data_IF_021172862422
#
_entry.id   IF_021172862422
#
_cell.length_a   1.000
_cell.length_b   1.000
_cell.length_c   1.000
_cell.angle_alpha   90.00
_cell.angle_beta   90.00
_cell.angle_gamma   90.00
#
_symmetry.space_group_name_H-M   'P 1'
#
loop_
_entity.id
_entity.type
_entity.pdbx_description
1 polymer ?
#
# COMPACT_ATOMS: atom_id res chain seq x y z
N UNK A 1 -2.95 49.01 -45.25
CA UNK A 1 -4.30 48.60 -45.33
C UNK A 1 -3.38 47.38 -44.17
N UNK A 2 -4.06 47.09 -42.85
CA UNK A 2 -3.22 46.76 -41.16
C UNK A 2 -3.35 45.50 -41.30
N UNK A 3 -1.80 44.45 -41.46
CA UNK A 3 -1.66 43.31 -41.54
C UNK A 3 -1.21 43.54 -40.24
N UNK A 4 -2.18 43.15 -39.35
CA UNK A 4 -2.17 41.98 -37.56
C UNK A 4 -2.53 40.40 -37.73
N UNK A 5 -1.95 39.65 -37.61
CA UNK A 5 -2.40 38.24 -37.79
C UNK A 5 -2.75 38.29 -36.44
N UNK A 6 -3.94 37.72 -36.01
CA UNK A 6 -4.78 37.29 -34.52
C UNK A 6 -3.68 36.37 -34.08
N UNK A 7 -2.88 36.77 -33.13
CA UNK A 7 -2.30 35.69 -32.48
C UNK A 7 -3.07 35.22 -31.38
N UNK A 8 -3.60 33.35 -32.15
CA UNK A 8 -4.15 32.73 -31.42
C UNK A 8 -3.16 32.34 -30.19
N UNK A 9 -3.40 32.48 -29.14
CA UNK A 9 -3.18 31.99 -27.71
C UNK A 9 -4.20 30.66 -27.35
N UNK A 10 -3.25 29.71 -27.39
CA UNK A 10 -3.84 28.49 -26.66
C UNK A 10 -3.12 28.31 -25.41
N UNK A 11 -4.56 28.49 -24.49
CA UNK A 11 -4.27 27.96 -22.92
C UNK A 11 -3.79 26.71 -22.68
N UNK A 12 -3.54 25.96 -22.05
CA UNK A 12 -3.33 24.40 -21.78
C UNK A 12 -3.26 24.43 -20.39
N UNK A 13 -4.15 23.68 -19.57
CA UNK A 13 -4.11 23.06 -18.41
C UNK A 13 -5.02 21.88 -18.08
N UNK A 14 -4.15 21.57 -17.22
CA UNK A 14 -3.82 20.37 -16.16
C UNK A 14 -3.70 20.20 -14.95
N UNK A 15 -4.22 18.78 -14.43
CA UNK A 15 -4.12 18.83 -12.55
C UNK A 15 -2.91 17.49 -12.61
N UNK A 16 -2.40 17.88 -12.03
CA UNK A 16 -0.76 16.61 -11.71
C UNK A 16 -1.79 15.83 -9.70
N UNK A 17 -2.43 14.68 -10.53
CA UNK A 17 -2.81 13.72 -9.08
C UNK A 17 -1.29 13.21 -8.67
N UNK A 18 -1.51 13.27 -6.84
CA UNK A 18 -0.75 13.11 -6.15
C UNK A 18 -1.29 11.10 -6.12
N UNK A 19 0.11 9.85 -6.05
CA UNK A 19 0.60 8.62 -6.03
C UNK A 19 -0.87 8.28 -5.20
N UNK A 20 -2.05 7.54 -4.98
CA UNK A 20 -2.86 6.65 -4.45
C UNK A 20 -2.27 5.24 -3.79
N UNK A 21 -2.66 4.65 -2.94
CA UNK A 21 -2.94 3.00 -2.82
C UNK A 21 -4.31 3.23 -2.39
N UNK A 22 -4.82 1.86 -2.98
CA UNK A 22 -6.01 1.17 -2.68
C UNK A 22 -5.83 -0.36 -2.18
N UNK A 23 -6.89 -0.78 -1.31
CA UNK A 23 -6.48 -1.81 -1.06
C UNK A 23 -7.76 -2.87 -1.32
N UNK A 24 -7.55 -4.47 -1.48
CA UNK A 24 -8.72 -5.33 -1.53
C UNK A 24 -8.63 -6.40 -1.09
N UNK A 25 -9.26 -6.52 0.32
CA UNK A 25 -10.09 -6.28 1.04
C UNK A 25 -9.66 -4.77 1.28
N UNK A 26 -10.79 -3.35 1.95
CA UNK A 26 -10.23 -2.85 2.46
C UNK A 26 -10.08 -2.92 4.04
N UNK A 27 -10.33 -4.07 4.34
CA UNK A 27 -10.18 -4.02 6.16
C UNK A 27 -9.65 -5.63 5.94
N UNK A 28 -9.45 -6.48 7.02
CA UNK A 28 -8.85 -7.24 7.13
C UNK A 28 -9.53 -8.06 8.55
N UNK A 29 -9.86 -9.12 8.89
CA UNK A 29 -10.38 -9.66 9.73
C UNK A 29 -9.69 -11.08 9.45
N UNK A 30 -9.29 -11.46 10.66
CA UNK A 30 -7.98 -13.02 10.86
C UNK A 30 -9.64 -13.63 11.57
N UNK A 31 -9.18 -14.91 11.94
CA UNK A 31 -9.96 -15.66 12.51
C UNK A 31 -9.48 -15.46 13.86
N UNK A 32 -9.74 -15.99 14.98
CA UNK A 32 -8.75 -16.57 16.27
C UNK A 32 -8.42 -17.84 15.94
N UNK A 33 -7.26 -18.34 16.19
CA UNK A 33 -6.18 -19.06 15.68
C UNK A 33 -5.95 -19.32 17.23
N UNK A 34 -5.45 -20.81 17.63
CA UNK A 34 -4.41 -20.81 18.43
C UNK A 34 -2.93 -20.14 18.88
N UNK A 35 -2.66 -20.42 19.93
CA UNK A 35 -0.99 -19.88 20.34
C UNK A 35 -0.51 -20.46 19.31
N UNK A 36 0.89 -19.67 18.94
CA UNK A 36 1.93 -20.32 18.01
C UNK A 36 1.49 -21.05 16.81
N UNK A 37 -0.25 -21.08 15.92
CA UNK A 37 -0.69 -21.42 14.65
C UNK A 37 -0.62 -19.69 14.00
N UNK A 38 0.20 -20.09 13.05
CA UNK A 38 -0.11 -19.09 12.12
C UNK A 38 -1.44 -19.23 11.38
N UNK A 39 -2.11 -17.85 10.84
CA UNK A 39 -2.71 -17.51 10.05
C UNK A 39 -2.76 -16.37 9.08
N UNK A 40 -3.27 -16.76 8.19
CA UNK A 40 -2.99 -15.88 6.21
C UNK A 40 -3.67 -15.09 5.84
N UNK A 41 -3.73 -14.06 5.32
CA UNK A 41 -4.66 -13.36 4.65
C UNK A 41 -4.25 -12.48 3.09
N UNK A 42 -4.56 -12.83 2.32
CA UNK A 42 -3.71 -12.04 1.15
C UNK A 42 -4.77 -10.83 0.90
N UNK A 43 -3.82 -9.50 0.71
CA UNK A 43 -4.60 -7.95 0.20
C UNK A 43 -3.91 -8.08 -1.26
N UNK A 44 -4.85 -7.41 -2.33
CA UNK A 44 -4.44 -6.72 -3.39
C UNK A 44 -4.08 -5.39 -3.11
N UNK A 45 -3.01 -4.76 -3.30
CA UNK A 45 -2.63 -3.39 -3.11
C UNK A 45 -2.62 -2.83 -4.64
N UNK A 46 -3.38 -1.96 -4.84
CA UNK A 46 -4.33 -1.33 -6.55
C UNK A 46 -3.11 0.77 -6.66
N UNK A 47 -2.23 0.34 -6.85
CA UNK A 47 -1.46 1.43 -6.68
C UNK A 47 -2.46 2.70 -8.10
N UNK A 48 -2.28 3.62 -7.90
CA UNK A 48 -3.03 4.63 -8.45
C UNK A 48 -2.12 5.89 -8.67
N UNK A 49 -1.74 6.85 -10.11
CA UNK A 49 -1.46 7.68 -10.38
C UNK A 49 -0.03 7.91 -10.15
N UNK A 50 0.89 6.94 -9.86
CA UNK A 50 2.06 6.58 -10.13
C UNK A 50 2.67 6.90 -11.21
N UNK A 51 3.77 7.85 -11.31
CA UNK A 51 4.51 8.70 -12.59
C UNK A 51 6.11 7.91 -12.91
N UNK A 52 6.49 7.19 -11.76
CA UNK A 52 7.62 6.28 -12.04
C UNK A 52 7.26 5.05 -11.23
N UNK A 53 8.15 3.85 -11.21
CA UNK A 53 8.74 2.89 -11.04
C UNK A 53 9.03 3.24 -9.65
N UNK A 54 8.24 2.80 -8.20
CA UNK A 54 8.29 3.09 -6.66
C UNK A 54 8.23 1.57 -5.99
N UNK A 55 9.10 1.44 -5.44
CA UNK A 55 8.95 0.45 -4.25
C UNK A 55 7.80 0.43 -2.67
N UNK A 56 7.33 -0.22 -2.66
CA UNK A 56 5.98 -0.28 -1.48
C UNK A 56 7.29 -1.14 -0.13
N UNK A 57 7.03 -0.44 0.72
CA UNK A 57 7.65 -0.59 2.34
C UNK A 57 6.19 -0.99 3.30
N UNK A 58 6.78 -1.87 4.15
CA UNK A 58 5.06 -1.74 5.34
C UNK A 58 6.10 -1.90 6.41
N UNK A 59 5.13 -0.85 7.18
CA UNK A 59 5.56 -0.60 9.10
C UNK A 59 4.60 -1.41 9.55
N UNK A 60 5.02 -2.22 10.03
CA UNK A 60 4.53 -3.59 10.94
C UNK A 60 4.29 -3.11 12.44
N UNK A 61 3.47 -3.11 13.04
CA UNK A 61 3.28 -2.66 14.10
C UNK A 61 3.67 -3.68 15.48
N UNK A 62 4.20 -3.15 16.29
CA UNK A 62 4.96 -3.51 18.01
C UNK A 62 3.67 -3.13 19.20
N UNK A 63 3.40 -4.55 19.49
CA UNK A 63 2.40 -4.95 20.12
C UNK A 63 2.75 -4.82 21.66
N UNK A 64 2.54 -3.99 22.98
CA UNK A 64 2.55 -3.95 23.66
C UNK A 64 1.98 -5.55 24.73
N UNK A 65 2.73 -5.98 25.83
CA UNK A 65 2.45 -6.58 26.53
C UNK A 65 2.49 -6.29 27.99
N UNK A 66 1.59 -6.97 28.63
CA UNK A 66 0.96 -6.87 30.19
C UNK A 66 1.96 -7.15 30.76
N UNK A 67 2.43 -8.05 30.50
CA UNK A 67 4.32 -8.50 31.47
C UNK A 67 5.09 -7.79 31.15
N UNK A 68 5.04 -6.74 30.14
CA UNK A 68 6.27 -5.84 30.10
C UNK A 68 6.64 -6.70 28.54
N UNK A 69 7.47 -6.06 27.47
CA UNK A 69 7.75 -6.52 26.26
C UNK A 69 7.25 -5.70 25.01
N UNK A 70 7.76 -5.89 24.23
CA UNK A 70 6.76 -5.53 22.73
C UNK A 70 6.78 -6.97 21.60
N UNK A 71 6.33 -7.15 21.08
CA UNK A 71 5.86 -8.25 19.84
C UNK A 71 5.51 -7.66 18.72
N UNK A 72 5.70 -8.18 17.44
CA UNK A 72 5.70 -7.83 16.27
C UNK A 72 4.88 -9.47 15.73
N UNK A 73 3.79 -9.41 15.88
CA UNK A 73 2.96 -11.21 15.51
C UNK A 73 2.98 -10.88 14.07
N UNK A 74 3.14 -9.94 13.38
CA UNK A 74 2.34 -9.63 12.15
C UNK A 74 3.38 -9.73 11.29
N UNK A 75 3.73 -10.46 9.50
CA UNK A 75 5.04 -10.97 9.13
C UNK A 75 3.97 -10.28 7.63
N UNK A 76 4.26 -10.04 6.65
CA UNK A 76 4.39 -9.44 4.97
C UNK A 76 5.36 -10.35 3.77
N UNK A 77 4.53 -10.83 3.32
CA UNK A 77 5.40 -11.31 1.77
C UNK A 77 4.82 -10.66 0.82
N UNK A 78 5.77 -10.36 0.34
CA UNK A 78 5.17 -9.65 -1.32
C UNK A 78 5.87 -10.75 -2.68
N UNK A 79 4.73 -12.19 -2.78
CA UNK A 79 5.29 -13.23 -3.84
C UNK A 79 5.35 -12.79 -5.48
N UNK A 80 4.91 -11.63 -5.87
CA UNK A 80 5.19 -11.11 -7.28
C UNK A 80 6.20 -10.06 -7.07
N UNK A 81 6.82 -9.59 -5.85
CA UNK A 81 7.85 -8.59 -5.67
C UNK A 81 6.97 -7.47 -5.09
N UNK A 82 7.67 -5.64 -4.83
CA UNK A 82 7.17 -5.31 -3.82
C UNK A 82 7.36 -3.71 -5.13
N UNK A 83 7.84 -3.81 -6.46
CA UNK A 83 7.62 -2.95 -7.26
C UNK A 83 6.21 -2.54 -7.82
N UNK A 84 6.04 -1.44 -7.88
CA UNK A 84 5.14 -0.74 -8.61
C UNK A 84 5.55 -0.50 -9.49
N UNK A 85 5.61 -1.68 -11.26
CA UNK A 85 5.78 -1.24 -12.34
C UNK A 85 4.62 -0.59 -13.08
N UNK A 86 4.80 0.49 -13.79
CA UNK A 86 4.01 1.62 -14.89
C UNK A 86 3.89 0.47 -15.81
N UNK A 87 2.27 0.41 -16.12
CA UNK A 87 1.97 -0.18 -17.36
C UNK A 87 1.74 1.00 -18.51
N UNK A 88 2.23 0.45 -19.69
CA UNK A 88 2.00 1.30 -21.08
C UNK A 88 0.54 1.85 -21.13
N UNK A 89 -0.40 0.83 -20.63
CA UNK A 89 -1.74 1.34 -20.23
C UNK A 89 -2.50 2.12 -19.56
N UNK A 90 -1.78 2.95 -18.72
CA UNK A 90 -1.67 3.74 -17.45
C UNK A 90 -2.04 3.72 -16.35
N UNK A 91 -2.54 1.94 -16.10
CA UNK A 91 -2.74 1.06 -15.07
C UNK A 91 -1.63 0.54 -14.86
N UNK A 92 -1.41 0.84 -13.17
CA UNK A 92 -0.38 0.15 -12.25
C UNK A 92 -0.87 -1.65 -12.19
N UNK A 93 0.03 -2.02 -12.62
CA UNK A 93 -0.08 -3.77 -11.95
C UNK A 93 -0.63 -3.71 -10.78
N UNK A 94 -1.19 -4.33 -9.91
CA UNK A 94 -1.69 -5.13 -8.92
C UNK A 94 -0.58 -5.84 -8.25
N UNK A 95 -0.48 -5.35 -6.61
CA UNK A 95 0.64 -6.43 -5.99
C UNK A 95 -0.48 -6.90 -5.29
N UNK A 96 0.15 -8.68 -4.65
CA UNK A 96 -0.23 -8.63 -3.97
C UNK A 96 0.51 -9.16 -2.09
N UNK A 97 -0.11 -8.74 -1.55
CA UNK A 97 0.51 -8.38 -0.08
C UNK A 97 -0.15 -9.16 0.94
N UNK A 98 1.14 -10.82 1.29
CA UNK A 98 0.46 -11.80 1.96
C UNK A 98 1.09 -11.68 3.16
N UNK A 99 -0.09 -11.54 4.40
CA UNK A 99 0.00 -11.18 5.81
C UNK A 99 -0.46 -12.46 6.01
N UNK A 100 0.49 -12.49 7.22
CA UNK A 100 0.68 -13.92 8.25
C UNK A 100 0.67 -13.24 9.84
N UNK A 101 -0.05 -13.59 10.49
CA UNK A 101 -0.33 -13.81 11.91
C UNK A 101 0.11 -14.63 12.82
N UNK A 102 1.06 -14.72 13.70
CA UNK A 102 1.51 -15.67 14.84
C UNK A 102 1.52 -15.02 16.29
N UNK A 103 1.43 -15.40 16.84
CA UNK A 103 1.57 -14.66 18.20
C UNK A 103 1.74 -16.06 19.28
N UNK A 104 2.74 -15.93 20.44
CA UNK A 104 2.89 -16.92 21.40
C UNK A 104 2.39 -16.65 22.75
N UNK A 105 1.35 -15.65 22.70
CA UNK A 105 0.62 -14.76 23.84
C UNK A 105 -0.99 -14.24 23.28
N UNK A 106 -1.48 -14.98 23.88
CA UNK A 106 -3.04 -14.29 23.75
C UNK A 106 -3.23 -12.74 23.53
N UNK A 107 -4.05 -12.12 22.53
CA UNK A 107 -3.71 -11.22 21.65
C UNK A 107 -5.11 -10.66 20.87
N UNK A 108 -5.69 -9.90 21.49
CA UNK A 108 -6.75 -9.19 20.47
C UNK A 108 -5.94 -7.65 20.08
N UNK A 109 -6.40 -7.26 18.92
CA UNK A 109 -5.75 -6.34 18.67
C UNK A 109 -6.17 -5.22 17.33
N UNK A 110 -6.64 -3.98 17.15
CA UNK A 110 -7.22 -3.50 16.18
C UNK A 110 -5.96 -2.60 15.27
N UNK A 111 -5.70 -2.45 14.37
CA UNK A 111 -3.88 -1.97 13.97
C UNK A 111 -4.30 -1.26 12.17
N UNK A 112 -3.63 -0.13 12.14
CA UNK A 112 -3.62 0.36 10.99
C UNK A 112 -2.30 0.18 10.64
N UNK A 113 -1.99 -1.29 9.20
CA UNK A 113 -0.82 -1.23 8.53
C UNK A 113 -0.78 -0.18 7.61
N UNK A 114 0.68 0.56 8.07
CA UNK A 114 0.96 1.75 6.97
C UNK A 114 1.55 1.28 5.58
N UNK A 115 1.41 1.09 4.78
CA UNK A 115 2.29 1.07 3.11
C UNK A 115 2.35 1.98 2.65
N UNK A 116 4.13 2.16 2.43
CA UNK A 116 4.81 3.32 1.84
C UNK A 116 5.56 3.48 1.18
N UNK A 117 5.48 4.10 0.22
CA UNK A 117 6.57 4.08 -1.13
C UNK A 117 8.35 5.20 -0.49
N UNK A 118 9.12 5.24 -1.29
CA UNK A 118 10.28 5.41 -1.55
C UNK A 118 9.98 7.62 -1.17
N UNK A 119 9.11 7.96 -1.45
CA UNK A 119 8.87 9.63 -1.01
C UNK A 119 7.77 9.79 -0.04
N UNK A 120 7.46 8.79 0.75
CA UNK A 120 6.98 8.75 1.95
C UNK A 120 5.45 8.85 2.17
N UNK A 121 4.90 8.87 0.53
CA UNK A 121 3.34 8.57 -0.05
C UNK A 121 2.52 7.68 0.43
#
# INVERSE_FOLDING_TARGET
VNDNPSQYKITLSGTLKSPKLNFDPPFLIMMPVPLDVETEADINIIPQDYLRQSQICVELPQIELEEGGRICPFSVQFPGGQDIVLSSDGKNNQLICHISFRSSKPVSVLWNMCFIDEEEN
#
